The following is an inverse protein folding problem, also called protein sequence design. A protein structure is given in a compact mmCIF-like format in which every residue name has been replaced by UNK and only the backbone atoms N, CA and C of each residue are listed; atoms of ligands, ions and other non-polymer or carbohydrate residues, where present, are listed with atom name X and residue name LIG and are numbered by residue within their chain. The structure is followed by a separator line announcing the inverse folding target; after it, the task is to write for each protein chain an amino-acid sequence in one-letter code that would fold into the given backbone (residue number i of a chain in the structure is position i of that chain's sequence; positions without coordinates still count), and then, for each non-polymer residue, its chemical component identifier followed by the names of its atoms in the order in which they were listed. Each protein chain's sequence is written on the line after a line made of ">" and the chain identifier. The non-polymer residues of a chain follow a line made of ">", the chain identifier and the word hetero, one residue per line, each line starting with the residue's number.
data_IF_550834697426
#
_entry.id   IF_550834697426
#
_cell.length_a   1.000
_cell.length_b   1.000
_cell.length_c   1.000
_cell.angle_alpha   90.00
_cell.angle_beta   90.00
_cell.angle_gamma   90.00
#
_symmetry.space_group_name_H-M   'P 1'
#
loop_
_entity.id
_entity.type
_entity.pdbx_description
1 polymer ?
#
# COMPACT_ATOMS: atom_id res chain seq x y z
N UNK A 1 9.60 10.44 23.43
CA UNK A 1 9.70 9.31 22.41
C UNK A 1 8.69 9.93 21.00
N UNK A 2 7.60 10.56 21.31
CA UNK A 2 6.62 10.76 19.96
C UNK A 2 7.57 11.67 18.70
N UNK A 3 8.28 12.49 18.83
CA UNK A 3 9.17 13.26 18.23
C UNK A 3 10.44 12.82 17.19
N UNK A 4 10.65 11.21 18.28
CA UNK A 4 12.38 11.16 17.56
C UNK A 4 11.17 9.83 16.20
N UNK A 5 10.31 9.66 16.84
CA UNK A 5 9.57 8.52 15.47
C UNK A 5 9.05 9.06 14.42
N UNK A 6 8.32 10.62 14.24
CA UNK A 6 8.25 11.36 13.31
C UNK A 6 9.01 11.64 12.17
N UNK A 7 10.16 12.18 13.16
CA UNK A 7 11.53 12.64 12.24
C UNK A 7 12.03 11.08 11.37
N UNK A 8 12.13 10.42 12.40
CA UNK A 8 12.30 8.75 11.55
C UNK A 8 11.73 8.13 10.43
N UNK A 9 10.37 8.28 10.39
CA UNK A 9 9.26 8.07 9.75
C UNK A 9 9.67 9.19 8.00
N UNK A 10 9.66 10.06 8.58
CA UNK A 10 9.86 11.49 7.16
C UNK A 10 11.23 10.71 6.62
N UNK A 11 12.31 10.80 7.35
CA UNK A 11 13.60 10.63 7.01
C UNK A 11 13.41 8.59 5.82
N UNK A 12 12.89 8.61 6.42
CA UNK A 12 12.41 6.67 4.89
C UNK A 12 11.74 6.93 4.63
N UNK A 13 10.84 7.79 4.41
CA UNK A 13 9.49 8.70 3.63
C UNK A 13 10.85 9.02 2.47
N UNK A 14 11.27 10.08 2.74
CA UNK A 14 12.34 10.90 2.09
C UNK A 14 13.12 9.87 1.10
N UNK A 15 14.00 9.23 1.86
CA UNK A 15 14.61 8.50 1.08
C UNK A 15 14.46 7.28 0.30
N UNK A 16 12.59 6.51 0.37
CA UNK A 16 12.40 5.87 -0.81
C UNK A 16 11.61 6.68 -1.54
N UNK A 17 11.25 7.72 -1.87
CA UNK A 17 10.89 8.96 -2.63
C UNK A 17 11.84 9.34 -3.81
N UNK A 18 13.31 9.55 -3.17
CA UNK A 18 14.68 9.82 -3.73
C UNK A 18 15.19 8.78 -5.06
N UNK A 19 15.06 7.58 -3.97
CA UNK A 19 15.71 5.88 -5.18
C UNK A 19 14.62 5.72 -5.71
N UNK A 20 12.95 5.63 -5.59
CA UNK A 20 11.95 5.39 -6.50
C UNK A 20 11.78 6.38 -7.94
N UNK A 21 12.10 7.33 -7.68
CA UNK A 21 12.27 8.69 -8.75
C UNK A 21 13.63 8.08 -9.56
N UNK A 22 14.85 7.91 -8.65
CA UNK A 22 15.97 7.48 -9.42
C UNK A 22 15.63 6.26 -10.41
N UNK A 23 15.00 5.23 -9.46
CA UNK A 23 14.52 4.04 -10.24
C UNK A 23 13.82 4.15 -11.16
N UNK A 24 13.16 5.22 -11.77
CA UNK A 24 11.89 5.23 -12.73
C UNK A 24 10.81 4.32 -12.14
N UNK A 25 10.33 3.93 -10.69
CA UNK A 25 9.39 3.10 -9.94
C UNK A 25 8.32 4.34 -9.80
N UNK A 26 6.86 4.51 -10.11
CA UNK A 26 5.98 5.52 -10.22
C UNK A 26 4.72 4.37 -9.59
N UNK A 27 3.89 5.02 -8.85
CA UNK A 27 2.58 4.75 -8.60
C UNK A 27 2.75 3.49 -7.40
N UNK A 28 3.38 3.66 -6.26
CA UNK A 28 3.48 2.41 -5.18
C UNK A 28 2.57 3.29 -3.91
N UNK A 29 2.80 2.01 -3.13
CA UNK A 29 2.18 2.30 -1.68
C UNK A 29 3.37 2.53 -0.78
N UNK A 30 3.99 4.24 -0.87
CA UNK A 30 4.82 4.53 0.11
C UNK A 30 4.54 4.69 1.81
N UNK A 31 3.72 4.18 2.00
CA UNK A 31 3.08 4.26 3.28
C UNK A 31 3.44 2.88 3.98
N UNK A 32 3.10 1.68 3.31
CA UNK A 32 3.32 0.48 3.64
C UNK A 32 4.94 0.03 3.18
N UNK A 33 5.93 0.95 2.39
CA UNK A 33 7.14 0.66 2.36
C UNK A 33 7.53 0.87 3.59
N UNK A 34 7.27 2.45 4.06
CA UNK A 34 7.80 3.12 5.44
C UNK A 34 7.47 2.16 6.57
N UNK A 35 6.40 1.47 6.84
CA UNK A 35 6.14 0.61 7.95
C UNK A 35 6.73 -0.86 7.86
N UNK A 36 6.90 -0.91 6.18
CA UNK A 36 7.97 -2.89 6.62
C UNK A 36 9.68 -2.07 6.98
N UNK A 37 9.75 -0.80 6.20
CA UNK A 37 11.41 -0.53 6.66
C UNK A 37 11.50 -0.18 7.83
N UNK A 38 10.30 0.43 8.87
CA UNK A 38 10.47 0.65 10.10
C UNK A 38 10.88 -1.33 10.98
N UNK A 39 10.31 -1.78 10.84
CA UNK A 39 10.56 -3.17 11.06
C UNK A 39 11.76 -3.62 10.67
N UNK A 40 12.31 -3.30 9.59
CA UNK A 40 13.55 -3.86 9.28
C UNK A 40 14.36 -3.19 9.92
N UNK A 41 14.58 -2.19 10.11
CA UNK A 41 15.97 -1.11 10.43
C UNK A 41 15.89 -1.91 12.20
N UNK A 42 14.67 -1.57 13.02
CA UNK A 42 13.93 -2.80 13.91
C UNK A 42 14.97 -3.66 14.29
N UNK A 43 14.84 -4.61 13.33
CA UNK A 43 15.68 -5.91 12.70
C UNK A 43 17.13 -6.19 12.48
N UNK A 44 17.46 -5.19 12.18
CA UNK A 44 19.01 -4.76 11.64
C UNK A 44 19.66 -4.02 12.76
N UNK A 45 19.08 -3.91 14.07
CA UNK A 45 19.38 -2.49 15.07
C UNK A 45 20.17 -1.35 14.54
N UNK A 46 18.95 -0.39 14.05
CA UNK A 46 19.91 0.72 13.04
C UNK A 46 18.76 1.21 12.76
N UNK A 47 19.14 2.58 12.63
CA UNK A 47 18.12 3.65 12.23
C UNK A 47 18.53 4.25 11.05
N UNK A 48 19.73 4.09 10.14
CA UNK A 48 20.44 4.60 8.88
C UNK A 48 21.16 3.64 7.75
N UNK A 49 20.02 3.78 6.65
CA UNK A 49 20.51 2.89 5.53
C UNK A 49 22.51 2.65 5.37
N UNK A 50 23.29 3.21 5.86
CA UNK A 50 24.79 3.07 5.75
C UNK A 50 25.25 2.09 6.42
N UNK A 51 24.50 1.72 7.71
CA UNK A 51 24.52 0.91 8.77
C UNK A 51 23.97 -0.37 8.54
N UNK A 52 23.44 -0.59 7.48
CA UNK A 52 22.45 -2.18 7.26
C UNK A 52 23.51 -2.85 6.94
N UNK A 53 22.81 -4.06 7.39
CA UNK A 53 24.21 -5.41 7.41
C UNK A 53 24.47 -5.57 6.03
N UNK A 54 25.06 -6.08 6.17
CA UNK A 54 25.20 -6.43 4.22
C UNK A 54 23.85 -8.02 3.78
N UNK A 55 24.13 -8.47 4.32
CA UNK A 55 23.35 -9.76 4.72
C UNK A 55 21.89 -9.40 5.03
N UNK A 56 21.35 -8.25 5.44
CA UNK A 56 20.36 -7.97 5.71
C UNK A 56 19.09 -8.88 4.65
N UNK A 57 19.25 -8.98 3.33
CA UNK A 57 18.41 -9.90 2.76
C UNK A 57 18.50 -11.36 3.49
N UNK A 58 19.25 -12.03 3.80
CA UNK A 58 18.94 -13.20 4.37
C UNK A 58 18.51 -12.99 6.08
N UNK A 59 18.90 -11.89 6.76
CA UNK A 59 18.54 -12.02 7.96
C UNK A 59 16.81 -11.99 7.79
N UNK A 60 16.28 -11.16 6.66
CA UNK A 60 15.04 -10.92 6.33
C UNK A 60 14.35 -12.06 5.89
N UNK A 61 14.81 -12.94 4.92
CA UNK A 61 14.36 -13.99 4.64
C UNK A 61 14.08 -15.55 5.42
N UNK A 62 14.95 -15.47 6.27
CA UNK A 62 15.11 -16.04 7.95
C UNK A 62 13.74 -16.20 8.85
N UNK A 63 13.28 -14.87 8.65
CA UNK A 63 12.03 -14.49 10.01
C UNK A 63 11.20 -15.32 9.74
N UNK A 64 10.17 -15.56 10.65
CA UNK A 64 9.01 -16.29 10.54
C UNK A 64 7.81 -15.58 10.07
N UNK A 65 7.32 -15.38 9.27
CA UNK A 65 6.04 -14.55 8.76
C UNK A 65 5.03 -15.47 8.72
N UNK A 66 3.73 -15.01 9.62
CA UNK A 66 2.09 -15.26 9.32
C UNK A 66 1.74 -15.33 8.02
N UNK A 67 2.00 -14.82 7.37
CA UNK A 67 1.61 -15.15 5.45
C UNK A 67 2.26 -14.66 4.69
N UNK A 68 2.52 -15.53 3.59
CA UNK A 68 3.58 -15.03 2.78
C UNK A 68 3.40 -14.01 1.68
N UNK A 69 2.55 -13.19 2.08
CA UNK A 69 2.05 -11.64 1.82
C UNK A 69 3.53 -10.96 2.28
N UNK A 70 3.44 -10.88 3.42
CA UNK A 70 4.41 -10.12 4.23
C UNK A 70 6.17 -10.29 4.31
N UNK A 71 6.34 -11.38 3.83
CA UNK A 71 7.50 -12.73 3.49
C UNK A 71 8.26 -11.67 2.35
N UNK A 72 6.86 -11.35 1.32
CA UNK A 72 7.46 -11.13 -0.46
C UNK A 72 7.30 -9.59 -0.18
N UNK A 73 6.99 -9.03 0.83
CA UNK A 73 6.96 -7.38 1.09
C UNK A 73 8.46 -7.10 1.65
N UNK A 74 8.85 -8.01 2.65
CA UNK A 74 9.64 -7.43 3.48
C UNK A 74 10.73 -8.08 2.84
N UNK A 75 10.96 -8.86 1.54
CA UNK A 75 12.13 -9.51 0.93
C UNK A 75 12.40 -8.24 -0.52
N UNK A 76 11.52 -7.71 -0.70
CA UNK A 76 11.69 -6.74 -1.73
C UNK A 76 12.12 -5.42 -0.76
N UNK A 77 11.59 -4.81 0.21
CA UNK A 77 12.17 -3.73 0.84
C UNK A 77 13.44 -3.71 1.40
N UNK A 78 13.64 -4.85 1.94
CA UNK A 78 14.99 -5.25 2.21
C UNK A 78 16.22 -5.30 1.17
N UNK A 79 16.04 -5.62 -0.43
CA UNK A 79 16.86 -5.28 -1.37
C UNK A 79 16.19 -3.60 -1.52
N UNK A 80 15.25 -3.14 -1.31
CA UNK A 80 15.20 -1.61 -2.24
C UNK A 80 16.34 -0.93 -0.77
N UNK A 81 16.10 -1.42 0.29
CA UNK A 81 16.85 -0.81 1.94
C UNK A 81 18.54 -0.62 1.31
N UNK A 82 19.30 -2.11 0.79
CA UNK A 82 20.44 -2.49 0.60
C UNK A 82 20.40 -1.49 -0.88
N UNK A 83 19.78 -1.51 -1.96
CA UNK A 83 20.01 -0.59 -2.95
C UNK A 83 20.06 0.75 -2.78
N UNK A 84 19.72 1.29 -1.76
CA UNK A 84 19.76 2.92 -1.03
C UNK A 84 20.75 3.35 -0.77
N UNK A 85 21.53 1.84 0.04
CA UNK A 85 22.82 2.02 1.06
C UNK A 85 23.72 2.19 -0.54
N UNK A 86 23.52 1.09 -1.38
CA UNK A 86 25.17 0.99 -2.45
C UNK A 86 24.61 2.08 -3.17
N UNK A 87 23.74 3.51 -3.18
CA UNK A 87 23.17 3.71 -4.30
C UNK A 87 23.52 3.48 -5.89
N UNK A 88 22.50 2.21 -6.17
CA UNK A 88 22.20 2.06 -7.13
C UNK A 88 20.64 1.51 -7.66
N UNK A 89 20.43 2.04 -8.84
CA UNK A 89 18.80 1.62 -8.87
C UNK A 89 18.17 0.57 -8.51
N UNK A 90 16.78 0.56 -8.46
CA UNK A 90 16.16 -0.75 -7.89
C UNK A 90 15.62 -1.21 -9.08
N UNK A 91 15.11 -2.11 -9.10
CA UNK A 91 14.12 -3.00 -10.25
C UNK A 91 12.91 -2.81 -9.68
N UNK A 92 11.62 -2.70 -10.36
CA UNK A 92 10.57 -3.04 -9.53
C UNK A 92 9.91 -4.67 -9.35
N UNK A 93 9.31 -4.63 -8.46
CA UNK A 93 8.95 -5.41 -7.50
C UNK A 93 7.99 -6.87 -8.93
N UNK A 94 7.79 -8.10 -8.66
CA UNK A 94 7.59 -9.13 -9.54
C UNK A 94 5.79 -9.06 -8.82
N UNK A 95 5.65 -8.48 -7.91
CA UNK A 95 4.30 -8.50 -7.08
C UNK A 95 4.33 -9.44 -5.61
N UNK A 96 3.32 -9.42 -4.93
CA UNK A 96 3.42 -10.19 -3.95
C UNK A 96 2.04 -11.59 -4.12
N UNK A 97 2.10 -12.40 -3.67
CA UNK A 97 0.90 -13.45 -3.42
C UNK A 97 0.27 -12.52 -2.63
N UNK A 98 -1.62 -12.79 -3.21
CA UNK A 98 -2.23 -12.05 -2.49
C UNK A 98 -3.62 -13.36 -2.20
N UNK A 99 -3.72 -13.57 -1.04
CA UNK A 99 -4.73 -14.33 -0.60
C UNK A 99 -6.37 -13.61 -0.78
N UNK A 100 -6.99 -14.06 -1.39
CA UNK A 100 -9.16 -13.85 -1.68
C UNK A 100 -9.63 -14.12 -0.37
N UNK A 101 -9.92 -13.15 -0.02
CA UNK A 101 -10.48 -13.19 1.64
C UNK A 101 -11.88 -13.80 1.71
N UNK A 102 -12.52 -13.92 0.46
CA UNK A 102 -13.38 -15.15 0.15
C UNK A 102 -13.57 -16.66 0.31
N UNK A 103 -12.71 -17.36 -0.43
CA UNK A 103 -12.27 -18.71 -0.35
C UNK A 103 -10.99 -19.32 0.47
N UNK A 104 -9.82 -18.32 0.67
CA UNK A 104 -8.83 -18.25 0.95
C UNK A 104 -7.74 -18.85 -0.17
N UNK A 105 -8.38 -19.35 -1.59
CA UNK A 105 -6.71 -19.28 -2.73
C UNK A 105 -6.15 -17.97 -2.89
N UNK A 106 -4.80 -18.64 -3.72
CA UNK A 106 -4.31 -17.10 -3.73
C UNK A 106 -5.11 -15.90 -5.24
N UNK A 107 -4.87 -15.24 -5.44
CA UNK A 107 -5.33 -14.10 -6.34
C UNK A 107 -3.92 -14.26 -7.62
N UNK A 108 -4.41 -14.56 -8.97
CA UNK A 108 -3.46 -14.28 -9.91
C UNK A 108 -3.37 -12.58 -10.49
N UNK A 109 -2.20 -12.69 -10.54
CA UNK A 109 -1.60 -11.43 -11.07
C UNK A 109 -1.87 -11.15 -12.81
N UNK A 110 -3.20 -10.67 -13.40
CA UNK A 110 -3.40 -10.78 -14.29
C UNK A 110 -3.49 -9.03 -15.60
N UNK A 111 -3.22 -9.03 -16.42
CA UNK A 111 -3.67 -7.99 -17.29
C UNK A 111 -5.27 -7.97 -16.78
N UNK A 112 -6.02 -6.93 -16.73
CA UNK A 112 -7.26 -6.66 -16.77
C UNK A 112 -8.10 -6.42 -18.29
N UNK A 113 -9.07 -7.46 -18.73
CA UNK A 113 -9.21 -7.64 -20.21
C UNK A 113 -10.44 -6.48 -20.20
N UNK A 114 -9.91 -5.54 -19.54
CA UNK A 114 -11.25 -4.63 -19.57
C UNK A 114 -11.04 -3.04 -20.40
N UNK A 115 -9.61 -2.87 -20.65
CA UNK A 115 -9.13 -1.93 -21.83
C UNK A 115 -8.37 -2.37 -22.93
N UNK A 116 -9.07 -2.48 -23.65
CA UNK A 116 -7.96 -2.88 -25.16
C UNK A 116 -7.63 -1.24 -26.14
N UNK A 117 -7.84 -0.04 -25.27
CA UNK A 117 -6.85 1.30 -25.78
C UNK A 117 -5.99 1.71 -25.55
N UNK A 118 -5.97 1.82 -24.11
CA UNK A 118 -4.86 2.98 -23.55
C UNK A 118 -4.68 2.00 -22.01
N UNK A 119 -3.43 1.41 -22.19
CA UNK A 119 -2.66 0.80 -21.03
C UNK A 119 -3.01 -0.18 -20.57
N UNK A 120 -2.62 -1.22 -20.25
CA UNK A 120 -3.33 -2.60 -19.40
C UNK A 120 -3.02 -2.03 -18.07
N UNK A 121 -3.76 -2.32 -17.53
CA UNK A 121 -4.08 -2.55 -15.85
C UNK A 121 -3.47 -3.58 -15.28
N UNK A 122 -3.12 -3.95 -14.24
CA UNK A 122 -2.49 -5.19 -13.58
C UNK A 122 -3.77 -5.47 -12.55
N UNK A 123 -4.36 -6.58 -12.34
CA UNK A 123 -5.20 -6.71 -11.38
C UNK A 123 -4.80 -8.21 -10.89
N UNK A 124 -4.83 -8.49 -9.64
CA UNK A 124 -5.13 -9.18 -9.03
C UNK A 124 -6.43 -10.20 -8.82
N UNK A 125 -6.74 -11.45 -9.31
CA UNK A 125 -8.01 -11.92 -9.84
C UNK A 125 -8.18 -13.02 -9.30
N UNK A 126 -9.47 -13.48 -8.30
CA UNK A 126 -9.55 -14.69 -8.02
C UNK A 126 -10.30 -15.30 -8.76
N UNK A 127 -10.05 -16.53 -9.85
CA UNK A 127 -11.18 -17.07 -10.74
C UNK A 127 -12.36 -17.81 -9.65
N UNK A 128 -11.84 -17.98 -8.87
CA UNK A 128 -13.40 -19.05 -7.84
C UNK A 128 -14.37 -18.01 -7.42
N UNK A 129 -14.28 -16.61 -6.72
CA UNK A 129 -15.29 -16.04 -6.66
C UNK A 129 -14.91 -14.65 -7.28
N UNK A 130 -14.19 -14.91 -8.30
CA UNK A 130 -14.51 -13.29 -8.69
C UNK A 130 -14.15 -12.06 -8.04
N UNK A 131 -13.32 -11.85 -7.14
CA UNK A 131 -12.95 -11.12 -6.16
C UNK A 131 -11.73 -10.56 -6.81
N UNK A 132 -11.45 -9.36 -6.70
CA UNK A 132 -10.08 -8.37 -7.78
C UNK A 132 -9.76 -7.42 -6.91
N UNK A 133 -8.30 -7.25 -6.86
CA UNK A 133 -8.07 -5.40 -6.43
C UNK A 133 -6.77 -5.18 -7.29
N UNK A 134 -6.83 -4.03 -7.95
CA UNK A 134 -5.97 -3.65 -9.08
C UNK A 134 -4.43 -3.28 -8.27
N UNK A 135 -3.48 -3.38 -9.38
CA UNK A 135 -2.12 -3.58 -8.96
C UNK A 135 -1.58 -2.06 -8.90
N UNK A 136 -1.03 -1.75 -8.26
CA UNK A 136 0.14 -0.62 -8.54
C UNK A 136 0.98 -0.19 -10.02
N UNK A 137 1.26 0.26 -10.66
CA UNK A 137 1.84 0.15 -11.72
C UNK A 137 3.24 0.30 -11.83
N UNK A 138 3.92 0.44 -10.36
CA UNK A 138 5.32 0.61 -9.96
C UNK A 138 5.52 -0.58 -9.70
N UNK A 139 5.25 -1.08 -8.64
CA UNK A 139 5.73 -2.80 -7.74
C UNK A 139 5.15 -3.67 -7.94
N UNK A 140 3.57 -3.46 -8.95
CA UNK A 140 2.85 -4.45 -8.95
C UNK A 140 2.06 -4.94 -7.66
N UNK A 141 2.24 -4.22 -6.33
CA UNK A 141 1.67 -4.63 -5.10
C UNK A 141 0.20 -4.43 -5.54
N UNK A 142 -0.84 -5.32 -4.32
CA UNK A 142 -2.15 -5.08 -4.21
C UNK A 142 -2.37 -3.43 -3.51
N UNK A 143 -3.16 -2.44 -4.59
CA UNK A 143 -3.81 -1.52 -4.31
C UNK A 143 -4.47 -1.26 -2.88
N UNK A 144 -5.11 -2.73 -2.21
CA UNK A 144 -5.79 -3.03 -1.33
C UNK A 144 -5.96 -4.62 -1.25
N UNK A 145 -7.31 -5.01 -0.55
CA UNK A 145 -7.85 -6.12 -0.06
C UNK A 145 -8.61 -6.91 -1.21
N UNK A 146 -8.40 -7.84 -2.26
CA UNK A 146 -9.48 -8.20 -3.44
C UNK A 146 -10.89 -8.42 -2.73
N UNK A 147 -11.72 -7.88 -3.08
CA UNK A 147 -13.20 -7.41 -3.29
C UNK A 147 -14.04 -8.20 -4.28
N UNK A 148 -15.15 -7.97 -3.88
CA UNK A 148 -16.28 -8.45 -4.57
C UNK A 148 -16.41 -7.30 -5.47
N UNK A 149 -17.17 -7.55 -7.39
CA UNK A 149 -17.81 -6.51 -8.01
C UNK A 149 -18.54 -5.22 -7.16
N UNK A 150 -19.34 -5.74 -6.04
CA UNK A 150 -20.16 -4.71 -5.20
C UNK A 150 -19.51 -3.62 -4.75
N UNK A 151 -18.57 -4.32 -4.09
CA UNK A 151 -17.53 -3.37 -2.92
C UNK A 151 -16.75 -2.58 -3.92
N UNK A 152 -16.43 -3.34 -4.69
CA UNK A 152 -15.19 -2.67 -5.65
C UNK A 152 -15.96 -0.79 -6.31
N UNK A 153 -17.35 -1.49 -6.52
CA UNK A 153 -18.33 -0.29 -6.94
C UNK A 153 -18.02 0.62 -5.82
N UNK A 154 -19.12 0.45 -4.84
CA UNK A 154 -18.85 1.56 -3.55
C UNK A 154 -17.85 2.07 -3.63
N UNK A 155 -16.34 1.33 -3.38
CA UNK A 155 -15.10 1.72 -3.47
C UNK A 155 -15.08 3.11 -4.41
N UNK A 156 -14.91 3.25 -5.56
CA UNK A 156 -15.17 4.03 -6.33
C UNK A 156 -16.34 5.00 -6.07
N UNK A 157 -17.25 5.13 -5.96
CA UNK A 157 -18.14 5.76 -5.95
C UNK A 157 -17.83 6.78 -4.60
N UNK A 158 -17.09 6.15 -3.42
CA UNK A 158 -16.98 6.81 -2.35
C UNK A 158 -15.24 7.64 -2.57
N UNK A 159 -13.90 6.80 -3.19
CA UNK A 159 -13.23 7.61 -3.52
C UNK A 159 -13.65 8.79 -4.57
N UNK A 160 -14.48 8.88 -5.63
CA UNK A 160 -15.12 9.99 -6.28
C UNK A 160 -15.63 11.32 -5.62
N UNK A 161 -16.66 10.67 -4.37
CA UNK A 161 -17.46 11.59 -3.52
C UNK A 161 -16.29 12.49 -2.53
N UNK A 162 -14.93 11.75 -2.13
CA UNK A 162 -13.85 12.14 -1.54
C UNK A 162 -13.18 13.31 -2.16
N UNK A 163 -13.13 13.15 -3.62
CA UNK A 163 -12.42 13.91 -4.11
C UNK A 163 -13.54 15.36 -5.09
N UNK A 164 -14.24 14.88 -4.50
CA UNK A 164 -15.83 16.46 -4.93
C UNK A 164 -15.22 17.05 -3.79
N UNK A 165 -15.81 16.30 -2.58
CA UNK A 165 -15.45 17.17 -1.28
C UNK A 165 -14.31 17.96 -1.08
N UNK A 166 -13.22 17.64 -1.30
CA UNK A 166 -11.84 17.94 -1.58
C UNK A 166 -11.85 18.92 -2.19
N UNK A 167 -12.11 18.94 -3.51
CA UNK A 167 -12.22 20.61 -4.42
C UNK A 167 -13.47 21.02 -3.96
N UNK A 168 -14.53 20.67 -3.29
CA UNK A 168 -15.49 21.84 -2.87
C UNK A 168 -14.82 22.63 -1.71
N UNK A 169 -14.47 22.26 -0.33
CA UNK A 169 -13.47 22.59 0.20
C UNK A 169 -12.04 23.54 0.01
N UNK A 170 -11.74 22.97 -1.05
CA UNK A 170 -9.94 23.57 -1.32
C UNK A 170 -9.26 22.70 -0.29
N UNK A 171 -9.37 21.93 0.03
CA UNK A 171 -8.54 21.17 1.04
C UNK A 171 -8.11 19.45 -0.07
N UNK A 172 -6.37 18.93 0.08
CA UNK A 172 -6.12 17.75 0.26
C UNK A 172 -7.02 16.89 0.65
N UNK A 173 -7.34 16.03 -0.52
CA UNK A 173 -7.72 14.52 -0.36
C UNK A 173 -7.62 14.06 1.20
N UNK A 174 -6.08 13.91 1.31
CA UNK A 174 -5.65 13.51 2.79
C UNK A 174 -6.04 14.11 4.20
N UNK A 175 -6.59 15.52 3.71
CA UNK A 175 -6.81 16.30 4.79
C UNK A 175 -8.74 15.93 5.12
N UNK A 176 -9.12 15.68 3.95
CA UNK A 176 -10.33 15.45 4.09
C UNK A 176 -10.46 14.28 4.56
N UNK A 177 -10.05 12.65 3.86
CA UNK A 177 -9.63 11.43 4.60
C UNK A 177 -9.21 11.58 5.82
N UNK A 178 -8.15 12.17 6.76
CA UNK A 178 -7.94 12.69 8.01
C UNK A 178 -9.58 13.25 8.76
N UNK A 179 -9.84 14.49 8.70
CA UNK A 179 -11.58 15.01 9.11
C UNK A 179 -12.34 13.74 9.49
N UNK A 180 -12.52 12.87 7.95
CA UNK A 180 -13.68 11.83 8.34
C UNK A 180 -13.08 10.95 9.43
N UNK A 181 -12.15 10.45 8.78
CA UNK A 181 -11.51 9.18 10.14
C UNK A 181 -11.55 9.74 11.36
N UNK A 182 -10.85 10.66 11.91
CA UNK A 182 -11.12 11.16 12.96
C UNK A 182 -12.68 11.98 13.61
N UNK A 183 -13.45 12.17 13.00
CA UNK A 183 -15.24 11.76 13.33
C UNK A 183 -15.24 10.50 13.42
N UNK A 184 -15.47 9.60 13.09
CA UNK A 184 -15.60 8.12 12.94
C UNK A 184 -14.80 7.32 13.44
N UNK A 185 -13.75 8.10 14.72
CA UNK A 185 -13.11 7.04 15.49
C UNK A 185 -12.59 5.80 14.72
N UNK A 186 -12.03 6.10 13.62
CA UNK A 186 -11.45 4.77 12.91
C UNK A 186 -9.66 4.59 13.88
N UNK A 187 -9.63 4.19 13.91
CA UNK A 187 -7.77 3.39 14.15
C UNK A 187 -6.83 3.22 12.89
N UNK A 188 -8.11 3.46 11.89
CA UNK A 188 -6.80 3.24 10.61
C UNK A 188 -7.53 3.95 9.32
N UNK A 189 -6.13 4.63 8.59
CA UNK A 189 -6.19 5.75 7.33
C UNK A 189 -7.12 5.44 7.05
N UNK A 190 -8.02 6.13 6.13
CA UNK A 190 -9.22 5.73 5.27
C UNK A 190 -8.57 5.12 4.20
N UNK A 191 -7.71 4.81 3.60
CA UNK A 191 -7.04 4.00 2.40
C UNK A 191 -7.23 2.53 3.20
N UNK A 192 -7.37 2.47 4.44
CA UNK A 192 -8.23 1.14 4.66
C UNK A 192 -9.35 0.95 4.84
N UNK A 193 -10.46 1.96 5.49
CA UNK A 193 -11.57 1.43 5.43
C UNK A 193 -12.39 1.61 3.51
N UNK A 194 -11.60 1.95 2.48
CA UNK A 194 -11.70 1.32 1.08
C UNK A 194 -11.17 0.23 1.09
N UNK A 195 -10.49 -0.40 2.07
CA UNK A 195 -9.63 -1.55 1.43
C UNK A 195 -10.35 -2.76 2.35
N UNK A 196 -11.35 -2.50 3.58
CA UNK A 196 -11.76 -3.42 4.72
C UNK A 196 -12.70 -4.20 4.09
N UNK A 197 -13.93 -3.44 2.83
CA UNK A 197 -14.65 -4.39 2.52
C UNK A 197 -15.95 -4.72 3.21
N UNK A 198 -16.46 -3.49 5.18
CA UNK A 198 -17.22 -3.54 5.24
C UNK A 198 -18.52 -2.60 4.85
N UNK A 199 -19.63 -3.35 4.33
CA UNK A 199 -20.51 -2.28 4.03
C UNK A 199 -21.06 -0.95 5.09
N UNK A 200 -20.47 -1.06 6.50
CA UNK A 200 -21.46 -0.74 7.16
C UNK A 200 -20.49 0.53 7.45
N UNK A 201 -18.64 0.23 7.30
CA UNK A 201 -17.92 1.16 7.23
C UNK A 201 -17.96 1.92 6.22
N UNK A 202 -18.50 1.66 5.26
CA UNK A 202 -18.64 2.44 4.10
C UNK A 202 -19.82 3.47 3.95
N UNK A 203 -20.87 3.34 4.51
CA UNK A 203 -22.03 3.55 4.68
C UNK A 203 -21.61 5.07 5.68
N UNK A 204 -21.14 4.55 7.00
CA UNK A 204 -20.91 5.37 8.10
C UNK A 204 -20.06 6.80 7.51
N UNK A 205 -19.28 6.23 6.66
CA UNK A 205 -18.34 7.38 6.17
C UNK A 205 -19.31 8.04 4.90
N UNK A 206 -19.61 7.47 4.25
CA UNK A 206 -20.33 8.48 3.07
C UNK A 206 -21.67 9.64 3.77
N UNK A 207 -22.11 9.12 5.06
CA UNK A 207 -23.25 10.21 5.73
C UNK A 207 -21.54 10.67 6.45
N UNK A 208 -20.92 10.23 7.18
CA UNK A 208 -19.79 11.32 7.96
C UNK A 208 -19.22 12.53 6.47
N UNK A 209 -19.21 12.14 5.58
CA UNK A 209 -18.40 12.73 4.55
C UNK A 209 -19.37 13.95 3.76
N UNK A 210 -20.84 13.82 3.59
CA UNK A 210 -21.95 14.46 3.38
C UNK A 210 -22.25 15.31 4.71
N UNK A 211 -22.03 15.51 5.89
CA UNK A 211 -21.85 16.46 6.74
C UNK A 211 -20.59 17.15 6.91
N UNK A 212 -19.44 17.29 6.11
CA UNK A 212 -18.45 18.07 6.21
C UNK A 212 -18.63 19.58 5.21
#
# INVERSE_FOLDING_TARGET
>A
MQHNERAFTAFIRKKFIEQLKRSKINDVSLDKYVETAKWIFELANTQHFHFLPKDLHSIVTNQKYPLIQYRAEAEYISVLMLDIKNGVPSKKSAGVPVACPCCGDFCTLTASHYNTERNYKWVYYCERCEYSVNAHAGDLWPAGVPASVEIRKLRSDLTLEVEHTARRLGMSKRTVLHKVSHKLKLFTPVANICNVGCRKQYNDFDMTLKSL
#
